data_IF_209291163383
#
_entry.id   IF_209291163383
#
_cell.length_a   1.000
_cell.length_b   1.000
_cell.length_c   1.000
_cell.angle_alpha   90.00
_cell.angle_beta   90.00
_cell.angle_gamma   90.00
#
_symmetry.space_group_name_H-M   'P 1'
#
loop_
_entity.id
_entity.type
_entity.pdbx_description
1 polymer ?
#
# COMPACT_ATOMS: atom_id res chain seq x y z
N UNK A 1 33.17 5.54 -6.99
CA UNK A 1 31.86 5.13 -7.13
C UNK A 1 30.82 5.88 -6.07
N UNK A 2 30.18 6.43 -6.53
CA UNK A 2 29.09 7.54 -5.75
C UNK A 2 27.72 6.59 -5.75
N UNK A 3 26.84 7.55 -4.67
CA UNK A 3 25.66 7.43 -4.42
C UNK A 3 25.11 8.03 -5.22
N UNK A 4 24.03 8.29 -5.62
CA UNK A 4 23.12 9.04 -6.83
C UNK A 4 22.81 10.26 -6.20
N UNK A 5 23.14 11.73 -6.21
CA UNK A 5 22.95 12.68 -5.70
C UNK A 5 21.51 13.08 -6.10
N UNK A 6 20.68 12.73 -4.91
CA UNK A 6 19.38 13.14 -4.56
C UNK A 6 18.85 14.02 -3.79
N UNK A 7 17.67 14.82 -3.96
CA UNK A 7 17.46 15.81 -3.38
C UNK A 7 17.15 15.47 -1.46
N UNK A 8 18.19 16.11 -0.51
CA UNK A 8 18.35 15.46 0.46
C UNK A 8 16.93 16.09 1.38
N UNK A 9 16.44 17.31 1.22
CA UNK A 9 14.86 17.13 2.06
C UNK A 9 14.26 16.23 1.48
N UNK A 10 13.79 15.52 0.09
CA UNK A 10 12.66 15.27 -0.21
C UNK A 10 12.85 12.75 0.49
N UNK A 11 14.65 13.38 0.20
CA UNK A 11 15.13 12.24 0.67
C UNK A 11 14.63 12.03 2.56
N UNK A 12 14.87 13.46 2.85
CA UNK A 12 14.43 13.46 4.73
C UNK A 12 12.85 13.39 5.01
N UNK A 13 12.18 13.62 4.16
CA UNK A 13 10.50 13.03 4.07
C UNK A 13 10.25 11.87 3.89
N UNK A 14 11.00 11.28 3.05
CA UNK A 14 10.84 9.98 2.73
C UNK A 14 10.72 8.73 3.89
N UNK A 15 12.38 9.10 4.70
CA UNK A 15 13.10 8.33 5.69
C UNK A 15 12.29 8.77 6.73
N UNK A 16 11.22 9.86 6.61
CA UNK A 16 10.11 10.34 7.53
C UNK A 16 9.42 10.03 7.78
N UNK A 17 9.11 9.04 6.61
CA UNK A 17 7.25 8.15 5.91
C UNK A 17 8.40 7.17 6.52
N UNK A 18 8.85 6.78 6.80
CA UNK A 18 9.65 5.31 7.01
C UNK A 18 10.27 4.41 5.96
N UNK A 19 10.46 5.00 4.57
CA UNK A 19 11.09 4.28 3.37
C UNK A 19 12.88 4.40 3.64
N UNK A 20 12.69 2.88 3.83
CA UNK A 20 14.15 2.77 3.92
C UNK A 20 15.26 3.85 2.93
N UNK A 21 16.30 4.27 3.53
CA UNK A 21 17.09 5.31 2.41
C UNK A 21 17.43 4.95 1.38
N UNK A 22 18.34 3.50 1.38
CA UNK A 22 18.23 2.88 -0.08
C UNK A 22 17.19 2.97 -1.24
N UNK A 23 16.52 2.31 -0.76
CA UNK A 23 15.00 2.84 -1.76
C UNK A 23 14.23 4.08 -1.86
N UNK A 24 14.50 5.06 -1.01
CA UNK A 24 14.03 6.37 -1.47
C UNK A 24 15.79 7.47 -2.34
N UNK A 25 16.50 6.59 -2.42
CA UNK A 25 17.30 7.38 -2.92
C UNK A 25 17.14 7.02 -4.49
N UNK A 26 16.49 5.11 -4.50
CA UNK A 26 16.39 4.81 -5.59
C UNK A 26 15.63 4.97 -6.38
N UNK A 27 14.30 5.75 -5.45
CA UNK A 27 13.22 6.38 -6.03
C UNK A 27 12.92 7.65 -6.39
N UNK A 28 13.83 8.33 -5.47
CA UNK A 28 14.04 10.01 -6.39
C UNK A 28 15.01 9.96 -7.31
N UNK A 29 15.65 9.06 -7.43
CA UNK A 29 16.58 9.26 -8.83
C UNK A 29 15.66 8.60 -10.12
N UNK A 30 14.28 7.60 -9.89
CA UNK A 30 13.68 6.90 -11.28
C UNK A 30 12.43 7.85 -11.34
N UNK A 31 12.04 8.68 -10.27
CA UNK A 31 11.27 9.77 -10.33
C UNK A 31 11.61 11.40 -10.97
N UNK A 32 13.01 11.42 -11.24
CA UNK A 32 13.55 12.52 -11.46
C UNK A 32 13.69 13.64 -10.45
N UNK A 33 13.93 13.37 -9.53
CA UNK A 33 13.89 14.15 -7.99
C UNK A 33 12.40 15.42 -8.43
N UNK A 34 11.65 14.92 -9.10
CA UNK A 34 10.05 16.08 -9.11
C UNK A 34 9.70 16.30 -8.24
N UNK A 35 8.68 15.54 -7.02
CA UNK A 35 7.95 15.69 -6.01
C UNK A 35 8.32 14.47 -5.27
N UNK A 36 7.96 14.73 -4.00
CA UNK A 36 7.99 13.72 -3.10
C UNK A 36 6.96 12.74 -3.33
N UNK A 37 6.01 13.07 -3.62
CA UNK A 37 4.89 11.87 -4.04
C UNK A 37 4.97 10.85 -5.50
N UNK A 38 5.68 11.49 -6.52
CA UNK A 38 6.30 11.20 -7.32
C UNK A 38 7.20 10.12 -6.81
N UNK A 39 8.16 10.25 -6.08
CA UNK A 39 8.67 8.80 -5.23
C UNK A 39 8.07 7.85 -4.92
N UNK A 40 7.13 8.49 -3.80
CA UNK A 40 6.13 7.44 -3.23
C UNK A 40 5.39 6.68 -4.23
N UNK A 41 4.77 7.14 -5.10
CA UNK A 41 4.23 6.39 -6.30
C UNK A 41 5.00 5.41 -6.99
N UNK A 42 6.09 5.95 -7.40
CA UNK A 42 6.74 4.94 -7.87
C UNK A 42 7.44 3.59 -6.69
N UNK A 43 7.72 3.94 -5.83
CA UNK A 43 7.58 3.19 -4.65
C UNK A 43 6.69 1.92 -4.17
N UNK A 44 5.50 2.71 -4.49
CA UNK A 44 4.46 1.64 -5.10
C UNK A 44 4.49 0.12 -5.46
N UNK A 45 4.62 1.35 -7.08
CA UNK A 45 4.51 0.47 -8.34
C UNK A 45 5.49 -0.79 -8.04
N UNK A 46 6.77 -0.79 -7.54
CA UNK A 46 7.96 -1.19 -7.65
C UNK A 46 8.50 -2.06 -6.33
N UNK A 47 7.58 -1.85 -5.28
CA UNK A 47 7.55 -2.30 -3.97
C UNK A 47 7.95 -4.01 -3.70
N UNK A 48 7.79 -5.00 -4.53
CA UNK A 48 8.06 -5.99 -4.72
C UNK A 48 9.18 -6.56 -5.71
N UNK A 49 9.83 -5.98 -6.58
CA UNK A 49 11.41 -6.12 -6.92
C UNK A 49 12.37 -6.64 -6.14
N UNK A 50 13.17 -7.81 -6.47
CA UNK A 50 13.93 -8.29 -5.96
C UNK A 50 14.98 -7.06 -5.65
N UNK A 51 15.59 -6.21 -6.78
CA UNK A 51 17.09 -5.56 -6.78
C UNK A 51 16.06 -4.21 -6.33
N UNK A 52 15.24 -4.21 -5.72
CA UNK A 52 14.95 -2.59 -4.93
C UNK A 52 15.49 -2.27 -4.01
N UNK A 53 16.37 -2.95 -2.73
CA UNK A 53 17.37 -3.00 -1.84
C UNK A 53 18.63 -2.84 -2.78
N UNK A 54 19.04 -2.71 -3.80
CA UNK A 54 20.17 -2.41 -4.73
C UNK A 54 20.32 -0.56 -4.81
N UNK A 55 21.23 -0.46 -4.72
CA UNK A 55 21.77 1.07 -5.01
C UNK A 55 22.10 1.04 -6.09
N UNK A 56 21.50 2.07 -6.90
CA UNK A 56 21.63 2.08 -8.60
C UNK A 56 23.38 2.45 -8.87
N UNK A 57 23.95 1.37 -9.23
CA UNK A 57 25.75 2.57 -10.06
C UNK A 57 25.54 3.24 -10.85
N UNK A 58 25.78 4.10 -11.15
CA UNK A 58 26.08 5.18 -11.52
C UNK A 58 26.73 6.58 -11.48
N UNK A 59 27.67 7.02 -12.72
CA UNK A 59 28.50 7.98 -12.22
C UNK A 59 27.66 9.46 -12.65
N UNK A 60 28.20 10.25 -11.63
CA UNK A 60 27.99 12.04 -11.44
C UNK A 60 28.41 12.38 -12.36
N UNK A 61 28.15 13.82 -13.02
CA UNK A 61 26.82 14.51 -13.34
C UNK A 61 26.95 14.89 -14.35
N UNK A 62 26.15 16.15 -14.79
CA UNK A 62 25.46 17.45 -14.07
C UNK A 62 24.32 18.09 -14.43
N UNK A 63 23.52 18.69 -13.71
CA UNK A 63 22.28 19.51 -14.25
C UNK A 63 21.67 18.91 -15.34
N UNK A 64 20.69 20.14 -15.44
CA UNK A 64 19.01 20.27 -16.00
C UNK A 64 18.78 21.18 -16.62
N UNK A 65 19.74 20.98 -17.54
CA UNK A 65 19.58 22.31 -18.71
C UNK A 65 19.29 21.85 -20.06
N UNK A 66 18.13 22.78 -20.88
CA UNK A 66 18.04 21.87 -22.36
C UNK A 66 18.97 20.81 -23.03
N UNK A 67 17.64 19.43 -23.10
CA UNK A 67 17.90 18.36 -24.30
C UNK A 67 19.20 18.46 -24.93
N UNK A 68 19.81 17.56 -24.30
CA UNK A 68 21.28 16.11 -25.01
C UNK A 68 20.53 14.85 -24.73
N UNK A 69 20.42 14.16 -26.03
CA UNK A 69 19.77 12.83 -25.85
C UNK A 69 21.01 12.31 -25.11
N UNK A 70 21.13 11.01 -23.91
CA UNK A 70 21.81 10.77 -23.47
C UNK A 70 22.59 9.15 -24.13
N UNK A 71 21.42 8.74 -25.08
CA UNK A 71 21.01 7.46 -25.78
C UNK A 71 21.38 8.07 -27.70
N UNK A 72 22.21 6.76 -27.80
CA UNK A 72 22.36 7.17 -29.60
C UNK A 72 20.77 6.33 -29.87
N UNK A 73 20.37 6.96 -31.60
CA UNK A 73 19.40 6.72 -31.68
C UNK A 73 18.77 5.43 -31.75
N UNK A 74 20.11 4.35 -32.24
CA UNK A 74 19.76 2.89 -32.39
C UNK A 74 19.84 2.39 -30.56
N UNK A 75 20.07 3.04 -30.04
CA UNK A 75 19.91 2.16 -28.61
C UNK A 75 18.50 2.79 -27.79
N UNK A 76 17.92 3.59 -28.79
CA UNK A 76 16.69 4.01 -28.33
C UNK A 76 15.68 3.32 -29.11
N UNK A 77 15.81 2.61 -30.42
CA UNK A 77 15.46 2.04 -31.13
C UNK A 77 15.34 0.58 -30.17
N UNK A 78 16.43 0.28 -30.19
CA UNK A 78 16.55 -1.32 -29.72
C UNK A 78 16.14 -1.61 -28.23
N UNK A 79 15.88 -0.92 -27.56
CA UNK A 79 15.10 -0.13 -25.84
C UNK A 79 13.72 -0.62 -26.27
N UNK A 80 13.25 0.34 -27.38
CA UNK A 80 11.94 0.26 -27.67
C UNK A 80 11.63 -0.96 -27.81
N UNK A 81 12.37 -1.75 -29.17
CA UNK A 81 11.94 -3.03 -29.36
C UNK A 81 11.43 -3.70 -28.34
N UNK A 82 12.58 -3.90 -27.32
CA UNK A 82 12.53 -4.98 -26.02
C UNK A 82 11.23 -4.61 -25.40
N UNK A 83 10.96 -3.46 -25.23
CA UNK A 83 9.55 -3.26 -24.44
C UNK A 83 8.55 -3.72 -25.00
N UNK A 84 8.92 -3.16 -26.47
CA UNK A 84 7.18 -3.84 -27.52
C UNK A 84 7.10 -5.11 -27.46
N UNK A 85 8.60 -6.08 -27.39
CA UNK A 85 8.53 -7.34 -27.28
C UNK A 85 7.76 -7.85 -26.14
N UNK A 86 8.16 -7.19 -24.61
CA UNK A 86 7.64 -7.77 -23.19
C UNK A 86 6.14 -6.87 -23.67
N UNK A 87 5.83 -5.87 -23.96
CA UNK A 87 4.71 -5.88 -24.10
C UNK A 87 3.50 -6.91 -24.87
N UNK A 88 4.21 -7.91 -26.21
CA UNK A 88 3.30 -8.29 -26.69
C UNK A 88 3.34 -9.99 -26.04
N UNK A 89 4.65 -10.50 -25.27
CA UNK A 89 4.85 -11.27 -24.18
C UNK A 89 3.83 -11.28 -23.19
N UNK A 90 3.68 -10.06 -22.34
CA UNK A 90 2.38 -10.01 -21.38
C UNK A 90 1.17 -10.09 -21.61
N UNK A 91 0.77 -9.55 -23.22
CA UNK A 91 -0.39 -9.98 -24.01
C UNK A 91 -0.61 -11.37 -23.97
N UNK A 92 0.10 -11.83 -24.57
CA UNK A 92 0.29 -13.30 -24.39
C UNK A 92 0.02 -14.41 -23.73
N UNK A 93 0.69 -13.68 -22.39
CA UNK A 93 0.51 -14.67 -21.27
C UNK A 93 -1.19 -14.24 -20.89
N UNK A 94 -1.24 -12.66 -20.29
CA UNK A 94 -2.75 -12.48 -19.74
C UNK A 94 -3.82 -13.59 -20.52
N UNK A 95 -3.69 -13.25 -22.03
CA UNK A 95 -4.89 -13.98 -22.92
C UNK A 95 -5.01 -15.01 -22.72
N UNK A 96 -3.47 -16.42 -22.30
CA UNK A 96 -3.81 -17.35 -21.99
C UNK A 96 -4.44 -17.70 -20.65
N UNK A 97 -4.34 -16.59 -19.45
CA UNK A 97 -4.41 -16.89 -18.61
C UNK A 97 -6.23 -16.57 -18.15
N UNK A 98 -6.32 -15.94 -18.88
CA UNK A 98 -7.76 -15.15 -18.86
C UNK A 98 -9.22 -16.68 -19.57
N UNK A 99 -8.04 -17.34 -20.95
CA UNK A 99 -8.04 -18.43 -21.87
C UNK A 99 -8.90 -19.51 -20.43
N UNK A 100 -8.19 -20.31 -19.93
CA UNK A 100 -7.54 -20.46 -18.67
C UNK A 100 -8.89 -20.65 -17.57
N UNK A 101 -8.91 -19.40 -17.34
CA UNK A 101 -9.69 -18.65 -16.23
C UNK A 101 -11.49 -19.40 -16.91
N UNK A 102 -11.58 -18.86 -18.45
CA UNK A 102 -12.71 -18.93 -18.68
C UNK A 102 -13.35 -20.83 -19.14
N UNK A 103 -12.49 -21.25 -19.88
CA UNK A 103 -12.36 -23.01 -19.49
C UNK A 103 -12.81 -23.59 -17.90
N UNK A 104 -12.46 -23.21 -17.04
CA UNK A 104 -12.35 -23.37 -16.12
C UNK A 104 -14.01 -23.11 -15.23
N UNK A 105 -14.03 -21.45 -15.80
CA UNK A 105 -15.60 -21.58 -15.17
C UNK A 105 -16.29 -22.07 -16.22
N UNK A 106 -16.24 -22.49 -17.42
CA UNK A 106 -17.15 -23.50 -18.33
C UNK A 106 -17.23 -25.01 -17.65
N UNK A 107 -16.42 -25.91 -17.44
CA UNK A 107 -16.30 -27.00 -16.71
C UNK A 107 -17.19 -26.95 -15.50
N UNK A 108 -16.86 -25.56 -14.84
CA UNK A 108 -17.67 -25.62 -13.20
C UNK A 108 -19.01 -25.22 -13.36
N UNK A 109 -19.51 -24.70 -14.72
CA UNK A 109 -21.07 -24.01 -15.05
C UNK A 109 -21.42 -25.56 -15.52
N UNK A 110 -20.84 -26.48 -16.32
CA UNK A 110 -21.23 -27.92 -16.85
C UNK A 110 -21.38 -28.79 -15.35
N UNK A 111 -20.27 -29.00 -14.31
CA UNK A 111 -21.03 -29.55 -13.43
C UNK A 111 -21.79 -29.03 -12.95
N UNK A 112 -22.44 -27.61 -12.66
CA UNK A 112 -23.32 -27.25 -11.68
C UNK A 112 -24.96 -28.15 -12.50
N UNK A 113 -24.66 -28.77 -14.02
CA UNK A 113 -26.33 -28.87 -14.78
C UNK A 113 -26.26 -30.30 -14.36
N UNK A 114 -25.44 -30.98 -13.53
CA UNK A 114 -26.00 -31.97 -13.33
C UNK A 114 -26.99 -31.96 -11.70
N UNK A 115 -28.45 -32.41 -12.12
CA UNK A 115 -29.18 -32.10 -10.83
C UNK A 115 -28.96 -32.85 -9.12
N UNK A 116 -29.30 -32.55 -8.16
CA UNK A 116 -28.97 -33.48 -7.06
C UNK A 116 -30.09 -32.63 -6.30
N UNK A 117 -31.34 -33.10 -5.46
CA UNK A 117 -32.20 -33.03 -4.58
C UNK A 117 -32.52 -32.33 -3.46
N UNK A 118 -33.00 -31.11 -2.72
CA UNK A 118 -32.92 -30.28 -2.34
C UNK A 118 -33.83 -30.37 -0.70
N UNK A 119 -32.75 -31.00 0.16
CA UNK A 119 -33.55 -30.72 1.83
C UNK A 119 -32.35 -31.05 2.91
N UNK A 120 -32.57 -30.23 4.18
CA UNK A 120 -31.94 -30.39 5.32
C UNK A 120 -30.70 -28.85 5.31
N UNK A 121 -31.01 -28.15 6.02
CA UNK A 121 -31.49 -27.29 6.84
C UNK A 121 -30.31 -26.29 7.67
N UNK A 122 -30.45 -24.63 7.73
CA UNK A 122 -32.04 -23.93 8.24
C UNK A 122 -31.45 -24.29 9.99
N UNK A 123 -31.58 -23.13 10.60
CA UNK A 123 -31.17 -22.12 11.68
C UNK A 123 -29.32 -22.31 12.33
N UNK A 124 -28.91 -21.51 12.86
CA UNK A 124 -29.67 -20.44 13.99
C UNK A 124 -29.43 -18.84 14.45
N UNK A 125 -29.60 -18.21 14.56
CA UNK A 125 -29.25 -16.88 14.97
C UNK A 125 -29.46 -17.39 16.22
N UNK A 126 -28.44 -16.30 17.12
CA UNK A 126 -28.81 -15.84 18.34
C UNK A 126 -28.07 -14.41 18.89
N UNK A 127 -28.76 -13.53 19.59
CA UNK A 127 -28.30 -12.81 19.88
C UNK A 127 -27.68 -12.47 21.21
N UNK A 128 -26.49 -11.76 21.45
CA UNK A 128 -26.60 -11.24 22.84
C UNK A 128 -25.71 -9.92 23.31
N UNK A 129 -26.27 -9.20 23.88
CA UNK A 129 -25.68 -7.73 23.73
C UNK A 129 -25.12 -8.02 25.82
N UNK A 130 -23.98 -7.93 25.94
CA UNK A 130 -23.76 -7.97 27.18
C UNK A 130 -22.29 -6.76 27.40
N UNK A 131 -22.55 -5.94 29.04
CA UNK A 131 -21.66 -4.75 29.13
C UNK A 131 -20.27 -5.55 29.80
N UNK A 132 -18.94 -5.55 29.49
CA UNK A 132 -18.25 -5.77 30.41
C UNK A 132 -16.66 -5.54 30.05
N UNK A 133 -15.70 -4.17 30.50
CA UNK A 133 -14.46 -5.11 30.70
C UNK A 133 -13.38 -5.29 29.27
N UNK A 134 -12.83 -4.49 28.93
CA UNK A 134 -11.38 -4.54 28.20
C UNK A 134 -11.05 -6.12 28.27
N UNK A 135 -11.42 -6.79 27.24
CA UNK A 135 -10.19 -7.80 26.08
C UNK A 135 -10.35 -7.63 25.07
N UNK A 136 -10.38 -7.28 24.31
CA UNK A 136 -11.12 -7.49 22.58
C UNK A 136 -9.90 -8.21 21.71
N UNK A 137 -10.68 -9.29 21.30
CA UNK A 137 -10.27 -10.36 20.49
C UNK A 137 -9.61 -9.95 19.25
N UNK A 138 -8.73 -10.36 18.47
CA UNK A 138 -8.12 -9.71 17.69
C UNK A 138 -8.45 -9.66 16.43
N UNK A 139 -10.37 -10.51 16.10
CA UNK A 139 -11.06 -10.88 15.49
C UNK A 139 -11.93 -9.52 15.19
N UNK A 140 -12.41 -9.06 16.76
CA UNK A 140 -13.21 -7.56 16.61
C UNK A 140 -12.39 -6.65 16.69
N UNK A 141 -11.29 -6.26 16.85
CA UNK A 141 -10.16 -5.55 15.88
C UNK A 141 -10.55 -5.23 14.58
N UNK A 142 -10.28 -6.45 13.41
CA UNK A 142 -10.51 -6.52 13.11
C UNK A 142 -11.37 -6.53 11.65
N UNK A 143 -12.91 -6.19 12.26
CA UNK A 143 -14.00 -6.26 12.51
C UNK A 143 -13.93 -4.75 12.27
N UNK A 144 -13.72 -3.85 13.64
CA UNK A 144 -13.91 -2.45 13.05
C UNK A 144 -12.45 -1.81 12.07
N UNK A 145 -11.71 -2.53 11.63
CA UNK A 145 -11.00 -2.13 10.91
C UNK A 145 -11.21 -1.95 9.52
N UNK A 146 -12.02 -3.25 9.09
CA UNK A 146 -12.44 -3.20 7.96
C UNK A 146 -13.90 -1.93 8.07
N UNK A 147 -14.60 -1.85 9.13
CA UNK A 147 -15.55 -0.42 8.99
C UNK A 147 -15.30 0.37 9.23
N UNK A 148 -14.31 1.26 9.75
CA UNK A 148 -13.46 2.24 9.54
C UNK A 148 -12.73 2.57 7.83
N UNK A 149 -12.22 1.45 7.49
CA UNK A 149 -12.22 1.51 5.78
C UNK A 149 -13.29 1.64 5.18
N UNK A 150 -14.28 1.28 5.29
CA UNK A 150 -15.49 1.10 4.28
C UNK A 150 -15.97 2.37 4.76
N UNK A 151 -16.26 2.93 5.78
CA UNK A 151 -16.73 4.10 5.88
C UNK A 151 -15.51 5.11 5.41
N UNK A 152 -14.43 4.88 5.71
CA UNK A 152 -13.95 6.06 4.59
C UNK A 152 -13.66 5.93 2.84
N UNK A 153 -14.30 4.82 2.26
CA UNK A 153 -14.53 4.60 1.08
C UNK A 153 -15.79 5.16 0.69
N UNK A 154 -16.79 4.96 1.94
CA UNK A 154 -18.55 4.96 1.71
C UNK A 154 -18.42 6.59 1.69
N UNK A 155 -17.61 7.39 2.81
CA UNK A 155 -17.95 9.15 2.73
C UNK A 155 -17.03 9.49 1.27
N UNK A 156 -15.94 9.13 1.05
CA UNK A 156 -15.61 9.74 -0.25
C UNK A 156 -15.54 9.29 -1.74
N UNK A 157 -16.87 9.16 -1.65
CA UNK A 157 -16.86 7.97 -3.29
C UNK A 157 -16.64 8.85 -4.37
N UNK A 158 -16.25 10.07 -4.40
CA UNK A 158 -15.96 10.66 -5.04
C UNK A 158 -14.50 11.48 -5.79
N UNK A 159 -13.97 11.02 -4.36
CA UNK A 159 -12.45 10.90 -4.18
C UNK A 159 -11.92 9.87 -4.19
N UNK A 160 -12.03 8.64 -5.38
CA UNK A 160 -11.18 7.35 -5.03
C UNK A 160 -10.06 6.97 -5.39
N UNK A 161 -9.46 8.30 -5.52
CA UNK A 161 -7.69 8.32 -5.86
C UNK A 161 -7.69 8.82 -4.64
N UNK A 162 -8.17 9.72 -4.11
CA UNK A 162 -6.81 10.37 -2.54
C UNK A 162 -7.51 9.35 -1.35
N UNK A 163 -8.63 8.45 -1.72
CA UNK A 163 -9.13 7.08 -0.64
C UNK A 163 -8.02 6.17 -0.97
N UNK A 164 -7.35 5.86 -2.19
CA UNK A 164 -6.54 4.86 -2.66
C UNK A 164 -4.93 5.02 -2.14
N UNK A 165 -4.74 6.54 -2.23
CA UNK A 165 -3.41 7.10 -2.11
C UNK A 165 -3.37 7.19 -0.27
N UNK A 166 -4.66 7.23 0.64
CA UNK A 166 -4.95 7.18 1.77
C UNK A 166 -4.92 5.49 2.88
N UNK A 167 -5.01 5.15 2.27
CA UNK A 167 -5.00 3.25 1.95
C UNK A 167 -3.15 2.80 2.14
N UNK A 168 -2.82 3.29 0.69
CA UNK A 168 -1.00 3.01 0.56
C UNK A 168 -0.58 3.64 1.89
N UNK A 169 -0.66 4.77 2.58
CA UNK A 169 -0.14 6.17 2.83
C UNK A 169 0.16 4.95 4.54
N UNK A 170 -1.24 4.18 4.62
CA UNK A 170 -1.41 3.62 6.15
C UNK A 170 -0.67 2.44 5.99
N UNK A 171 -0.89 1.98 4.74
CA UNK A 171 -0.28 0.47 4.80
C UNK A 171 1.52 0.87 4.78
N UNK A 172 2.32 1.53 4.39
CA UNK A 172 3.48 1.82 4.66
C UNK A 172 3.89 2.15 6.22
N UNK A 173 2.41 2.92 6.67
CA UNK A 173 3.19 3.22 8.40
C UNK A 173 3.05 1.62 9.08
N UNK A 174 1.91 1.00 8.82
CA UNK A 174 1.26 -0.28 9.39
C UNK A 174 2.97 -1.51 9.05
N UNK A 175 3.14 -1.46 7.92
CA UNK A 175 4.25 -2.78 7.52
C UNK A 175 5.64 -2.00 7.84
N UNK A 176 5.74 -1.13 8.07
CA UNK A 176 7.41 -0.42 8.50
C UNK A 176 7.68 -0.74 10.06
N UNK A 177 6.61 -0.43 10.89
CA UNK A 177 6.66 -1.13 12.25
C UNK A 177 6.18 -3.02 12.00
N UNK A 178 5.54 -3.44 11.11
CA UNK A 178 5.29 -4.79 11.60
C UNK A 178 6.49 -5.28 10.51
N UNK A 179 7.48 -4.71 9.94
CA UNK A 179 8.75 -5.03 9.52
C UNK A 179 9.92 -5.19 10.71
N UNK A 180 9.99 -3.74 11.03
CA UNK A 180 10.97 -3.26 11.91
C UNK A 180 10.13 -3.01 13.61
N UNK A 181 9.83 -3.74 14.51
CA UNK A 181 9.24 -3.33 15.25
C UNK A 181 9.80 -2.50 16.46
N UNK A 182 11.02 -2.88 16.60
CA UNK A 182 12.08 -2.37 17.53
C UNK A 182 12.56 -0.78 17.41
N UNK A 183 12.33 -0.58 15.62
CA UNK A 183 12.64 0.91 15.10
C UNK A 183 11.92 1.84 15.37
N UNK A 184 12.44 3.06 16.03
CA UNK A 184 11.74 3.92 16.93
C UNK A 184 10.91 4.81 15.74
N UNK A 185 11.35 5.11 14.82
CA UNK A 185 11.62 5.92 13.56
C UNK A 185 10.64 5.71 12.56
N UNK A 186 10.22 4.44 12.68
CA UNK A 186 9.08 3.74 12.12
C UNK A 186 7.59 3.75 13.04
N UNK A 187 8.04 4.12 14.31
CA UNK A 187 6.72 4.05 15.36
C UNK A 187 6.36 5.53 15.78
N UNK A 188 7.08 6.46 14.96
CA UNK A 188 6.49 8.25 15.37
C UNK A 188 6.25 8.40 14.27
N UNK A 189 5.21 9.20 14.15
CA UNK A 189 4.27 9.76 12.60
C UNK A 189 4.65 11.01 13.19
N UNK A 190 4.40 12.15 12.28
CA UNK A 190 5.26 13.35 11.89
C UNK A 190 3.56 14.28 11.52
N UNK A 191 2.64 14.44 12.47
CA UNK A 191 1.37 14.99 11.93
C UNK A 191 1.23 16.17 11.35
N UNK A 192 2.34 17.19 11.59
CA UNK A 192 2.92 17.94 10.81
C UNK A 192 3.05 18.02 9.64
N UNK A 193 3.61 16.56 8.64
CA UNK A 193 3.52 16.68 7.41
C UNK A 193 2.43 16.85 6.23
N UNK A 194 2.50 17.49 5.64
CA UNK A 194 1.83 17.74 4.52
C UNK A 194 1.58 16.78 3.98
N UNK A 195 2.11 15.42 3.35
CA UNK A 195 1.95 14.27 2.90
C UNK A 195 0.96 13.60 3.82
N UNK A 196 1.27 13.54 5.15
CA UNK A 196 0.38 13.05 5.91
C UNK A 196 -1.23 13.75 5.99
N UNK A 197 -1.25 14.94 5.76
CA UNK A 197 -2.09 15.85 6.20
C UNK A 197 -3.05 15.69 5.16
N UNK A 198 -2.47 15.83 3.80
CA UNK A 198 -3.64 15.83 2.41
C UNK A 198 -4.08 14.13 2.93
N UNK A 199 -3.27 13.42 2.55
CA UNK A 199 -3.56 11.75 2.10
C UNK A 199 -4.12 11.11 3.29
N UNK A 200 -3.94 11.28 5.04
CA UNK A 200 -4.43 10.69 5.53
C UNK A 200 -5.60 11.63 7.06
N UNK A 201 -4.65 12.63 7.10
CA UNK A 201 -5.34 13.75 8.59
C UNK A 201 -6.28 14.31 7.79
N UNK A 202 -6.60 14.40 7.27
CA UNK A 202 -7.72 15.38 6.22
C UNK A 202 -9.10 13.71 6.72
N UNK A 203 -8.73 12.84 6.83
CA UNK A 203 -9.70 12.17 6.66
C UNK A 203 -9.86 11.13 8.20
N UNK A 204 -11.18 11.33 8.99
CA UNK A 204 -10.99 10.60 10.23
C UNK A 204 -11.00 9.21 10.15
N UNK A 205 -11.63 8.59 9.55
CA UNK A 205 -11.15 7.31 9.22
C UNK A 205 -10.13 6.93 9.17
N UNK A 206 -9.06 7.35 8.62
CA UNK A 206 -7.18 7.22 8.72
C UNK A 206 -6.77 7.71 10.27
N UNK A 207 -7.15 8.47 10.90
CA UNK A 207 -6.82 8.48 11.83
C UNK A 207 -7.19 7.58 13.53
N UNK A 208 -8.65 7.25 12.91
CA UNK A 208 -9.69 6.12 13.87
C UNK A 208 -8.41 4.75 13.45
N UNK A 209 -7.98 4.58 12.09
CA UNK A 209 -7.34 2.95 11.83
C UNK A 209 -5.66 3.23 12.50
N UNK A 210 -5.39 4.45 12.37
CA UNK A 210 -4.00 4.28 13.28
C UNK A 210 -4.42 3.96 14.80
N UNK A 211 -5.41 4.71 15.05
CA UNK A 211 -5.86 4.31 16.63
C UNK A 211 -6.21 3.12 16.60
N UNK A 212 -7.14 2.48 16.20
CA UNK A 212 -7.20 0.99 15.71
C UNK A 212 -5.97 -0.05 15.66
N UNK A 213 -4.87 0.67 15.51
CA UNK A 213 -3.28 -0.64 15.57
C UNK A 213 -2.31 0.14 16.62
N UNK A 214 -3.15 0.72 17.38
CA UNK A 214 -2.36 1.45 18.66
C UNK A 214 -1.52 2.56 18.74
N UNK A 215 -1.31 3.33 17.67
CA UNK A 215 -0.86 4.48 17.80
C UNK A 215 -1.80 5.49 18.74
N UNK A 216 -1.11 6.05 19.60
CA UNK A 216 -1.66 7.29 20.31
C UNK A 216 -0.50 8.88 19.89
N UNK A 217 -2.07 10.11 20.21
CA UNK A 217 -1.61 11.06 19.57
C UNK A 217 -0.78 11.72 21.15
N UNK A 218 0.34 12.26 20.81
CA UNK A 218 1.49 12.73 21.95
C UNK A 218 1.97 13.90 21.60
N UNK A 219 2.50 14.69 22.44
CA UNK A 219 2.87 16.01 22.22
C UNK A 219 2.28 17.12 21.84
N UNK A 220 0.85 16.88 22.33
CA UNK A 220 -0.31 17.52 22.30
C UNK A 220 -0.50 17.52 20.81
N UNK A 221 -0.54 16.45 20.23
CA UNK A 221 -1.13 16.33 18.53
C UNK A 221 -0.04 16.95 17.71
N UNK A 222 1.09 16.31 18.05
CA UNK A 222 2.15 17.23 17.02
C UNK A 222 2.73 15.61 16.55
N UNK A 223 2.70 14.18 17.12
CA UNK A 223 2.88 12.97 16.64
C UNK A 223 1.67 12.17 16.79
N UNK A 224 1.89 11.32 15.91
CA UNK A 224 1.59 10.02 16.50
C UNK A 224 2.81 8.88 16.98
N UNK A 225 2.16 8.56 17.86
CA UNK A 225 3.29 7.47 18.31
C UNK A 225 2.96 5.80 18.98
N UNK A 226 3.48 4.82 18.63
CA UNK A 226 3.46 3.62 19.09
C UNK A 226 4.37 3.01 20.03
N UNK A 227 3.85 3.25 21.33
CA UNK A 227 4.75 2.47 22.64
C UNK A 227 4.99 1.10 22.17
N UNK A 228 6.29 -0.06 22.72
CA UNK A 228 6.92 -1.17 22.26
C UNK A 228 6.04 -1.89 22.99
N UNK A 229 5.18 -1.84 23.83
CA UNK A 229 3.96 -2.94 25.18
C UNK A 229 3.12 -2.61 24.45
N UNK A 230 3.02 -1.94 23.16
CA UNK A 230 1.11 -1.63 22.51
C UNK A 230 1.65 -2.30 21.02
N UNK A 231 2.81 -2.62 20.66
CA UNK A 231 3.02 -3.37 19.26
C UNK A 231 2.42 -4.99 19.20
N UNK A 232 1.22 -5.27 19.08
CA UNK A 232 0.32 -5.93 18.32
C UNK A 232 0.58 -6.73 16.81
N UNK A 233 1.79 -7.45 16.50
CA UNK A 233 2.23 -7.95 15.20
C UNK A 233 0.86 -8.31 14.76
N UNK A 234 -0.14 -9.52 15.59
CA UNK A 234 -1.56 -10.19 15.02
C UNK A 234 -2.48 -9.07 14.51
N UNK A 235 -2.35 -7.78 14.95
CA UNK A 235 -3.48 -6.77 14.93
C UNK A 235 -2.46 -5.60 13.80
N UNK A 236 -1.04 -5.74 13.66
CA UNK A 236 -0.93 -5.06 12.40
C UNK A 236 -1.03 -5.54 11.18
N UNK A 237 -0.54 -7.04 11.31
CA UNK A 237 -0.47 -7.92 10.05
C UNK A 237 -2.07 -8.00 9.44
N UNK A 238 -3.31 -7.92 10.68
CA UNK A 238 -4.81 -8.04 10.46
C UNK A 238 -4.96 -6.95 9.58
N UNK A 239 -4.69 -5.31 10.25
CA UNK A 239 -4.56 -3.79 9.51
C UNK A 239 -4.07 -4.10 7.74
N UNK A 240 -2.79 -4.91 7.66
CA UNK A 240 -2.34 -4.64 6.42
C UNK A 240 -3.27 -5.12 5.74
N UNK A 241 -3.71 -6.59 5.90
CA UNK A 241 -4.46 -7.59 5.31
C UNK A 241 -6.13 -6.73 4.86
N UNK A 242 -6.75 -6.43 5.44
CA UNK A 242 -7.75 -5.76 5.52
C UNK A 242 -7.49 -3.95 4.68
N UNK A 243 -6.23 -3.75 4.23
CA UNK A 243 -5.65 -2.01 3.57
C UNK A 243 -5.33 -2.78 2.07
N UNK A 244 -4.92 -3.93 1.97
CA UNK A 244 -4.73 -4.82 0.82
C UNK A 244 -5.84 -5.05 -0.13
N UNK A 245 -7.07 -5.89 0.46
CA UNK A 245 -8.27 -6.12 0.60
C UNK A 245 -8.96 -4.47 0.24
N UNK A 246 -8.71 -3.38 0.48
CA UNK A 246 -9.60 -2.64 0.65
C UNK A 246 -8.89 -1.72 -0.68
N UNK A 247 -7.53 -1.48 -1.43
CA UNK A 247 -7.29 -1.14 -2.78
C UNK A 247 -7.56 -2.17 -3.74
N UNK A 248 -7.31 -3.41 -3.39
CA UNK A 248 -7.01 -4.65 -4.79
C UNK A 248 -8.84 -4.50 -4.63
N UNK A 249 -9.83 -4.87 -3.63
CA UNK A 249 -11.39 -5.05 -4.00
C UNK A 249 -12.35 -4.29 -4.25
N UNK A 250 -13.05 -4.28 -5.63
CA UNK A 250 -13.87 -2.72 -6.42
C UNK A 250 -15.04 -3.09 -4.67
N UNK A 251 -15.36 -4.16 -4.50
CA UNK A 251 -16.74 -4.19 -3.73
C UNK A 251 -16.03 -4.41 -2.36
N UNK A 252 -15.04 -3.83 -1.87
CA UNK A 252 -14.73 -4.00 -0.61
C UNK A 252 -15.69 -2.67 0.29
N UNK A 253 -16.63 -3.91 1.22
CA UNK A 253 -17.63 -2.58 2.38
C UNK A 253 -18.92 -3.05 1.53
N UNK A 254 -19.12 -3.68 0.49
CA UNK A 254 -20.75 -3.74 -0.25
C UNK A 254 -21.73 -4.98 0.40
N UNK A 255 -21.10 -5.28 1.40
CA UNK A 255 -22.08 -6.32 2.33
C UNK A 255 -22.33 -5.80 3.68
#
# INVERSE_FOLDING_TARGET
>A
MAVPEVNKQMLEELESMGFPTVRAIRALHFSGNSTTEAAIDWLLEHENDRDIDEIPLVHVNVQIENGTSWMTPDEVRTRLERLRELARKNRDVEEQRLQREREKAERRRQLRSQPQDPAVAKHALSVQENKGSIHVKPTARAEHMRDCLRSLKKNHKNDGAGVQKAFATLAIYVRNVAKNPEEEKFRKIRLGNLNFQDRVGRLKGGMEFLELCGFEKVEGDKYLYLPRDKVDLTVLNAALSQLHSAMENPFFGVL
#
